data_IF_033105740430
#
_entry.id   IF_033105740430
#
_cell.length_a   1.000
_cell.length_b   1.000
_cell.length_c   1.000
_cell.angle_alpha   90.00
_cell.angle_beta   90.00
_cell.angle_gamma   90.00
#
_symmetry.space_group_name_H-M   'P 1'
#
loop_
_entity.id
_entity.type
_entity.pdbx_description
1 polymer ?
#
# COMPACT_ATOMS: atom_id res chain seq x y z
N UNK A 1 32.82 2.86 7.87
CA UNK A 1 31.41 3.09 7.95
C UNK A 1 31.16 3.57 6.33
N UNK A 2 30.42 3.02 5.21
CA UNK A 2 29.92 3.37 4.12
C UNK A 2 28.45 4.02 4.54
N UNK A 3 27.61 5.07 4.56
CA UNK A 3 26.49 5.84 4.74
C UNK A 3 25.99 4.95 3.28
N UNK A 4 25.16 4.15 3.41
CA UNK A 4 24.49 3.59 2.69
C UNK A 4 23.56 4.29 2.05
N UNK A 5 23.63 5.16 1.22
CA UNK A 5 22.51 5.63 0.19
C UNK A 5 21.35 4.65 0.00
N UNK A 6 20.26 4.94 0.39
CA UNK A 6 18.90 4.03 0.32
C UNK A 6 18.32 4.58 -0.62
N UNK A 7 18.78 3.82 -2.06
CA UNK A 7 17.78 4.66 -3.42
C UNK A 7 16.61 4.77 -3.49
N UNK A 8 15.89 6.00 -3.88
CA UNK A 8 14.40 5.82 -3.78
C UNK A 8 13.94 5.14 -4.57
N UNK A 9 12.72 4.41 -4.07
CA UNK A 9 12.21 3.24 -5.12
C UNK A 9 11.69 3.41 -6.33
N UNK A 10 11.84 2.76 -7.26
CA UNK A 10 11.54 2.54 -8.22
C UNK A 10 10.13 2.50 -8.63
N UNK A 11 9.62 3.70 -9.30
CA UNK A 11 8.38 4.08 -9.33
C UNK A 11 7.68 3.56 -10.93
N UNK A 12 6.40 2.61 -10.49
CA UNK A 12 5.91 1.95 -11.71
C UNK A 12 5.32 3.30 -12.72
N UNK A 13 5.91 2.60 -13.75
CA UNK A 13 5.45 3.35 -15.15
C UNK A 13 4.05 2.28 -15.23
N UNK A 14 2.74 2.70 -15.27
CA UNK A 14 1.49 2.12 -14.96
C UNK A 14 1.79 2.94 -17.03
N UNK A 15 1.98 2.40 -18.21
CA UNK A 15 1.88 2.46 -19.26
C UNK A 15 0.08 2.73 -19.36
N UNK A 16 -0.36 3.97 -18.85
CA UNK A 16 -1.84 4.17 -19.10
C UNK A 16 -2.06 3.44 -20.92
N UNK A 17 -2.53 2.89 -21.10
CA UNK A 17 -3.52 2.40 -22.26
C UNK A 17 -4.15 3.69 -22.32
N UNK A 18 -3.56 4.41 -23.68
CA UNK A 18 -4.42 5.54 -23.48
C UNK A 18 -5.52 5.34 -23.62
N UNK A 19 -6.67 5.74 -22.95
CA UNK A 19 -8.18 5.42 -23.49
C UNK A 19 -8.41 6.31 -24.89
N UNK A 20 -8.80 6.15 -26.10
CA UNK A 20 -8.82 6.92 -26.87
C UNK A 20 -10.02 8.35 -26.41
N UNK A 21 -8.60 9.52 -26.72
CA UNK A 21 -9.37 10.79 -26.82
C UNK A 21 -10.78 10.74 -27.45
N UNK A 22 -11.99 10.82 -27.10
CA UNK A 22 -13.05 10.85 -27.54
C UNK A 22 -13.03 12.45 -27.47
N UNK A 23 -13.05 13.05 -28.93
CA UNK A 23 -13.72 14.65 -29.07
C UNK A 23 -15.20 13.80 -28.93
N UNK A 24 -15.55 15.13 -28.37
CA UNK A 24 -17.24 15.07 -27.54
C UNK A 24 -17.61 16.72 -28.08
N UNK A 25 -16.79 17.07 -29.14
CA UNK A 25 -16.75 18.32 -29.64
C UNK A 25 -17.25 18.07 -31.02
N UNK A 26 -18.45 17.98 -31.56
CA UNK A 26 -19.41 17.85 -32.84
C UNK A 26 -20.51 16.73 -32.49
N UNK A 27 -21.51 16.72 -31.75
CA UNK A 27 -22.93 16.19 -31.92
C UNK A 27 -23.70 17.32 -31.97
N UNK A 28 -24.68 17.52 -32.86
CA UNK A 28 -25.53 18.61 -32.98
C UNK A 28 -26.92 18.47 -32.05
N UNK A 29 -27.46 19.45 -31.17
CA UNK A 29 -28.44 19.62 -30.79
C UNK A 29 -29.89 19.73 -31.33
N UNK A 30 -30.38 18.72 -31.97
CA UNK A 30 -31.62 19.02 -32.52
C UNK A 30 -32.61 17.97 -32.32
N UNK A 31 -33.91 17.44 -31.66
CA UNK A 31 -35.41 17.45 -31.23
C UNK A 31 -35.33 16.10 -31.18
N UNK A 32 -35.83 15.29 -30.44
CA UNK A 32 -37.52 14.97 -30.39
C UNK A 32 -38.15 14.91 -29.11
N UNK A 33 -39.54 15.49 -29.00
CA UNK A 33 -40.34 15.40 -28.15
C UNK A 33 -41.09 14.44 -28.34
N UNK A 34 -41.63 13.42 -26.79
CA UNK A 34 -42.85 12.77 -26.92
C UNK A 34 -43.22 11.89 -25.36
N UNK A 35 -44.25 13.19 -24.61
CA UNK A 35 -44.79 12.39 -23.46
C UNK A 35 -45.42 11.11 -23.34
N UNK A 36 -44.79 10.01 -22.45
CA UNK A 36 -45.64 9.46 -21.54
C UNK A 36 -46.11 9.32 -20.31
N UNK A 37 -47.32 9.53 -19.63
CA UNK A 37 -48.07 9.38 -18.48
C UNK A 37 -48.34 7.75 -17.75
N UNK A 38 -47.91 7.01 -16.73
CA UNK A 38 -49.22 6.13 -16.38
C UNK A 38 -48.83 6.46 -15.06
N UNK A 39 -49.48 6.93 -13.97
CA UNK A 39 -49.08 6.41 -13.14
C UNK A 39 -49.77 5.15 -12.01
N UNK A 40 -48.94 4.67 -10.99
CA UNK A 40 -49.59 3.56 -9.81
C UNK A 40 -48.99 4.29 -8.67
N UNK A 41 -49.41 4.44 -7.39
CA UNK A 41 -49.44 4.86 -6.25
C UNK A 41 -49.13 3.24 -5.67
N UNK A 42 -47.91 3.27 -4.87
CA UNK A 42 -48.24 2.13 -3.53
C UNK A 42 -47.37 2.57 -2.56
N UNK A 43 -48.04 2.55 -1.49
CA UNK A 43 -48.34 3.07 -0.06
C UNK A 43 -47.77 2.04 0.59
N UNK A 44 -46.40 2.10 0.99
CA UNK A 44 -45.32 1.17 2.35
C UNK A 44 -45.04 1.72 3.33
N UNK A 45 -45.36 1.35 4.09
CA UNK A 45 -45.32 1.71 5.81
C UNK A 45 -43.99 1.91 6.43
N UNK A 46 -43.76 2.82 7.01
CA UNK A 46 -42.83 2.98 8.04
C UNK A 46 -42.95 1.85 8.97
N UNK A 47 -41.75 0.94 9.20
CA UNK A 47 -41.62 0.03 10.59
C UNK A 47 -40.05 0.45 11.38
N UNK A 48 -40.46 1.37 11.92
CA UNK A 48 -39.03 1.47 13.02
C UNK A 48 -38.85 0.61 14.03
N UNK A 49 -38.07 -0.11 13.95
CA UNK A 49 -37.54 -1.07 14.36
C UNK A 49 -35.96 -0.60 15.21
N UNK A 50 -36.11 -0.02 16.71
CA UNK A 50 -35.24 0.38 17.50
C UNK A 50 -34.23 -0.51 17.50
N UNK A 51 -32.65 -0.93 17.22
CA UNK A 51 -31.39 -1.52 17.32
C UNK A 51 -31.02 -0.66 18.88
N UNK A 52 -31.38 -1.51 19.90
CA UNK A 52 -30.28 -1.05 21.03
C UNK A 52 -29.31 -1.15 20.86
N UNK A 53 -28.23 0.06 20.77
CA UNK A 53 -27.06 -0.16 20.70
C UNK A 53 -26.70 0.38 22.04
N UNK A 54 -26.25 -1.11 22.77
CA UNK A 54 -25.48 -0.59 23.73
C UNK A 54 -24.15 -0.73 23.28
N UNK A 55 -23.22 -0.09 24.04
CA UNK A 55 -21.59 -0.40 23.28
C UNK A 55 -20.77 -1.04 24.24
N UNK A 56 -20.70 -2.00 23.61
CA UNK A 56 -19.61 -3.42 23.60
C UNK A 56 -18.36 -2.04 24.62
N UNK A 57 -18.20 -2.85 25.98
CA UNK A 57 -16.83 -1.66 26.58
C UNK A 57 -15.50 -2.52 26.01
N UNK A 58 -14.84 -2.32 25.33
CA UNK A 58 -13.60 -2.70 24.57
C UNK A 58 -12.51 -2.24 25.65
N UNK A 59 -12.90 -2.24 27.24
CA UNK A 59 -11.29 -1.61 27.90
C UNK A 59 -11.35 -2.96 28.85
N UNK A 60 -10.72 -3.46 28.66
CA UNK A 60 -10.40 -4.77 29.43
C UNK A 60 -9.29 -6.33 29.31
N UNK A 61 -9.47 -6.06 28.09
CA UNK A 61 -8.39 -7.17 27.60
C UNK A 61 -7.25 -7.44 27.53
N UNK A 62 -6.31 -7.12 28.12
CA UNK A 62 -5.18 -7.60 28.21
C UNK A 62 -4.91 -9.52 27.38
N UNK A 63 -5.57 -9.64 26.41
CA UNK A 63 -5.19 -10.62 25.41
C UNK A 63 -3.56 -10.78 25.51
N UNK A 64 -3.71 -12.11 26.38
CA UNK A 64 -2.64 -13.07 26.58
C UNK A 64 -2.59 -13.88 25.04
N UNK A 65 -2.40 -13.05 23.66
CA UNK A 65 -2.61 -13.80 22.69
C UNK A 65 -1.61 -14.84 22.76
N UNK A 66 -2.08 -16.38 23.38
CA UNK A 66 -0.93 -17.07 23.63
C UNK A 66 -1.15 -17.95 21.70
N UNK A 67 0.07 -17.27 21.13
CA UNK A 67 0.47 -18.06 19.87
C UNK A 67 0.15 -19.19 20.28
N UNK A 68 -0.63 -19.85 18.93
CA UNK A 68 -1.07 -21.23 18.39
C UNK A 68 -0.22 -21.63 18.55
N UNK A 69 0.92 -22.56 18.90
CA UNK A 69 1.56 -23.43 18.40
C UNK A 69 1.03 -23.95 17.52
N UNK A 70 1.33 -23.47 16.14
CA UNK A 70 1.18 -24.14 15.13
C UNK A 70 1.24 -25.81 14.85
N UNK A 71 -0.43 -26.02 14.48
CA UNK A 71 0.13 -27.86 14.99
C UNK A 71 1.36 -28.22 13.94
N UNK A 72 2.18 -28.58 14.26
CA UNK A 72 3.35 -29.28 13.79
C UNK A 72 3.39 -29.82 13.25
N UNK A 73 3.12 -29.76 11.46
CA UNK A 73 3.06 -30.24 10.23
C UNK A 73 4.88 -31.03 10.72
N UNK A 74 5.16 -32.10 11.16
CA UNK A 74 6.23 -32.79 11.03
C UNK A 74 5.82 -34.27 10.04
N UNK A 75 5.93 -33.36 8.92
CA UNK A 75 5.61 -34.04 7.97
C UNK A 75 7.65 -33.75 7.19
N UNK A 76 8.49 -34.67 7.54
CA UNK A 76 9.86 -34.73 7.68
C UNK A 76 10.12 -34.91 5.87
N UNK A 77 10.40 -33.57 5.44
CA UNK A 77 10.86 -33.27 3.98
C UNK A 77 11.68 -32.11 4.08
N UNK A 78 12.90 -32.74 4.44
CA UNK A 78 13.68 -31.18 3.96
C UNK A 78 14.18 -30.10 3.46
N UNK A 79 13.01 -29.96 2.64
CA UNK A 79 13.43 -29.70 0.55
C UNK A 79 12.18 -28.34 0.87
N UNK A 80 10.53 -28.87 2.40
CA UNK A 80 9.51 -27.65 1.90
C UNK A 80 10.12 -26.01 1.94
N UNK A 81 10.21 -25.63 1.01
CA UNK A 81 10.50 -23.78 1.00
C UNK A 81 9.51 -23.12 1.69
N UNK A 82 10.31 -22.05 2.78
CA UNK A 82 9.60 -21.53 3.54
C UNK A 82 8.32 -20.54 3.38
N UNK A 83 7.20 -20.59 3.79
CA UNK A 83 6.04 -19.70 3.32
C UNK A 83 6.46 -18.00 3.58
N UNK A 84 5.99 -17.48 2.96
CA UNK A 84 5.69 -16.45 2.75
C UNK A 84 4.67 -15.49 4.26
N UNK A 85 5.98 -14.28 4.82
CA UNK A 85 5.21 -13.66 5.59
C UNK A 85 5.08 -11.86 4.58
N UNK A 86 4.10 -11.73 4.08
CA UNK A 86 4.09 -10.26 3.04
C UNK A 86 4.27 -9.25 4.75
N UNK A 87 5.11 -7.76 3.48
CA UNK A 87 5.10 -7.06 4.16
C UNK A 87 3.98 -5.79 3.48
N UNK A 88 3.09 -5.54 3.87
CA UNK A 88 1.74 -5.13 3.58
C UNK A 88 2.10 -3.20 3.91
N UNK A 89 2.17 -2.70 3.03
CA UNK A 89 2.57 -0.92 2.90
C UNK A 89 1.69 -0.24 2.01
N UNK A 90 1.37 0.71 2.74
CA UNK A 90 0.91 1.74 1.31
C UNK A 90 2.21 2.36 0.98
N UNK A 91 2.47 2.46 -0.43
CA UNK A 91 3.53 3.00 -1.23
C UNK A 91 4.62 4.01 -0.36
N UNK A 92 5.89 4.13 -0.49
CA UNK A 92 6.86 5.07 0.54
C UNK A 92 6.35 5.08 2.01
N UNK A 93 5.94 4.29 2.78
CA UNK A 93 6.10 4.00 3.97
C UNK A 93 7.11 3.23 4.92
N UNK A 94 8.26 2.75 4.51
CA UNK A 94 9.24 2.84 4.57
C UNK A 94 9.81 1.52 4.39
N UNK A 95 8.87 0.96 3.55
CA UNK A 95 9.66 -0.86 2.87
C UNK A 95 10.93 -0.93 2.53
N UNK A 96 11.28 -0.54 2.19
CA UNK A 96 12.93 -0.12 1.94
C UNK A 96 13.63 -0.69 3.18
N UNK A 97 13.54 0.31 3.69
CA UNK A 97 14.24 -0.11 4.98
C UNK A 97 14.12 -1.19 6.04
N UNK A 98 12.72 -1.58 6.27
CA UNK A 98 12.36 -2.53 6.72
C UNK A 98 12.77 -3.98 6.73
N UNK A 99 13.11 -4.19 5.17
CA UNK A 99 13.33 -4.91 4.28
C UNK A 99 14.93 -5.18 4.53
N UNK A 100 15.50 -4.48 4.51
CA UNK A 100 17.01 -3.95 4.68
C UNK A 100 17.39 -4.40 6.38
N UNK A 101 16.80 -3.69 7.16
CA UNK A 101 16.67 -4.39 8.54
C UNK A 101 16.73 -5.78 8.12
N UNK A 102 15.74 -6.48 8.34
CA UNK A 102 15.55 -8.12 8.40
C UNK A 102 16.80 -8.72 7.33
N UNK A 103 16.66 -8.41 6.31
CA UNK A 103 17.71 -8.63 5.69
C UNK A 103 19.32 -8.88 6.27
N UNK A 104 19.47 -7.70 6.86
CA UNK A 104 20.90 -7.24 7.39
C UNK A 104 20.80 -7.66 8.76
N UNK A 105 20.06 -7.86 9.82
CA UNK A 105 20.10 -8.57 11.20
C UNK A 105 20.39 -10.16 10.97
N UNK A 106 19.75 -10.98 10.33
CA UNK A 106 19.10 -12.27 9.81
C UNK A 106 20.52 -12.87 9.12
N UNK A 107 21.18 -12.06 8.53
CA UNK A 107 22.07 -12.37 6.83
C UNK A 107 21.27 -13.00 5.98
N UNK A 108 19.55 -13.29 6.33
CA UNK A 108 18.64 -14.19 5.13
C UNK A 108 18.37 -13.35 3.97
N UNK A 109 18.07 -13.61 3.03
CA UNK A 109 17.28 -12.87 1.81
C UNK A 109 15.49 -12.39 2.16
N UNK A 110 15.49 -11.32 1.42
CA UNK A 110 14.13 -11.24 1.38
C UNK A 110 13.34 -11.08 -0.11
N UNK A 111 12.02 -11.27 -0.20
CA UNK A 111 11.46 -11.19 -1.61
C UNK A 111 10.70 -10.04 -1.81
N UNK A 112 10.45 -9.77 -2.83
CA UNK A 112 9.28 -9.22 -3.26
C UNK A 112 8.67 -9.43 -4.41
N UNK A 113 7.27 -8.41 -4.70
CA UNK A 113 5.89 -8.62 -5.94
C UNK A 113 6.90 -8.39 -7.27
N UNK A 114 7.61 -7.32 -6.75
CA UNK A 114 7.98 -6.33 -8.30
C UNK A 114 9.57 -6.46 -8.53
N UNK A 115 9.80 -8.02 -9.05
CA UNK A 115 11.09 -8.46 -9.58
C UNK A 115 12.09 -7.57 -10.70
N UNK A 116 10.91 -6.72 -11.35
CA UNK A 116 11.45 -5.84 -12.55
C UNK A 116 12.87 -4.82 -11.45
N UNK A 117 12.83 -4.77 -10.53
CA UNK A 117 13.12 -3.80 -9.54
C UNK A 117 14.70 -4.50 -9.36
N UNK A 118 14.65 -5.55 -9.15
CA UNK A 118 16.16 -5.97 -8.52
C UNK A 118 16.31 -7.43 -9.75
N UNK A 119 16.91 -7.31 -10.54
CA UNK A 119 17.39 -7.63 -11.77
C UNK A 119 18.77 -8.56 -11.30
N UNK A 120 19.15 -10.09 -11.80
CA UNK A 120 20.25 -10.89 -11.91
C UNK A 120 21.27 -9.98 -13.00
N UNK A 121 22.19 -10.47 -13.02
CA UNK A 121 23.17 -9.64 -14.23
C UNK A 121 22.86 -9.52 -15.48
N UNK A 122 21.68 -11.08 -15.67
CA UNK A 122 21.59 -10.99 -17.68
C UNK A 122 20.28 -10.25 -17.57
N UNK A 123 19.94 -9.33 -16.51
CA UNK A 123 18.60 -8.54 -16.83
C UNK A 123 17.02 -9.17 -16.24
N UNK A 124 16.96 -10.27 -15.84
CA UNK A 124 16.17 -11.45 -15.16
C UNK A 124 16.07 -11.27 -13.75
N UNK A 125 14.74 -11.51 -13.84
CA UNK A 125 14.60 -11.19 -12.03
C UNK A 125 14.29 -12.68 -11.37
N UNK A 126 14.85 -13.22 -10.75
CA UNK A 126 15.33 -14.40 -9.85
C UNK A 126 14.16 -14.95 -8.63
N UNK A 127 13.29 -16.19 -9.37
CA UNK A 127 11.82 -16.76 -8.17
C UNK A 127 12.96 -17.00 -7.18
N UNK A 128 11.86 -16.82 -6.20
CA UNK A 128 11.89 -17.56 -4.60
C UNK A 128 11.39 -18.51 -5.20
N UNK A 129 10.19 -19.44 -5.80
CA UNK A 129 10.08 -20.87 -5.57
C UNK A 129 9.71 -21.08 -7.39
N UNK A 130 10.59 -21.87 -7.24
CA UNK A 130 10.71 -22.89 -8.87
C UNK A 130 9.44 -24.01 -9.25
N UNK A 131 8.54 -24.13 -8.47
CA UNK A 131 7.31 -25.09 -8.60
C UNK A 131 6.59 -24.05 -9.00
N UNK A 132 5.63 -25.09 -9.78
CA UNK A 132 4.17 -24.34 -10.44
C UNK A 132 3.43 -23.92 -9.58
N UNK A 133 3.38 -23.89 -8.23
CA UNK A 133 2.92 -22.80 -7.61
C UNK A 133 3.30 -21.58 -7.46
N UNK A 134 4.62 -21.39 -7.64
CA UNK A 134 5.22 -19.78 -7.50
C UNK A 134 5.74 -19.61 -8.90
N UNK A 135 5.25 -20.27 -10.28
CA UNK A 135 6.16 -19.62 -11.29
C UNK A 135 6.32 -18.70 -11.60
N UNK A 136 5.58 -17.49 -11.36
CA UNK A 136 5.52 -16.31 -11.35
C UNK A 136 6.02 -15.54 -10.02
N UNK A 137 6.20 -16.00 -9.54
CA UNK A 137 6.67 -14.93 -8.00
C UNK A 137 6.56 -15.95 -6.61
N UNK A 138 6.54 -15.12 -5.45
CA UNK A 138 7.70 -13.66 -5.18
C UNK A 138 9.30 -13.55 -5.99
N UNK A 139 10.01 -12.63 -6.35
CA UNK A 139 11.02 -12.43 -6.39
C UNK A 139 12.32 -12.07 -5.29
N UNK A 140 13.54 -12.80 -5.86
CA UNK A 140 14.26 -12.21 -4.49
C UNK A 140 14.80 -10.74 -3.98
N UNK A 141 14.42 -9.59 -3.32
CA UNK A 141 15.00 -8.64 -3.11
C UNK A 141 16.44 -8.17 -3.50
N UNK A 142 17.34 -9.57 -3.01
CA UNK A 142 18.76 -8.52 -3.51
C UNK A 142 19.34 -10.13 -4.33
N UNK A 143 19.32 -10.39 -5.46
CA UNK A 143 19.59 -12.18 -6.13
C UNK A 143 21.22 -12.04 -6.86
N UNK A 144 21.88 -10.46 -6.31
CA UNK A 144 23.58 -10.44 -6.66
C UNK A 144 24.26 -11.13 -5.79
N UNK A 145 23.27 -10.71 -4.45
CA UNK A 145 23.98 -10.92 -3.07
C UNK A 145 24.24 -12.36 -2.78
N UNK A 146 24.63 -13.24 -2.32
CA UNK A 146 24.58 -14.23 -2.64
C UNK A 146 24.25 -14.76 -0.69
N UNK A 147 23.20 -13.80 -0.42
CA UNK A 147 22.11 -13.99 1.22
C UNK A 147 21.87 -15.15 1.06
N UNK A 148 21.81 -16.10 2.26
CA UNK A 148 21.30 -17.14 2.26
C UNK A 148 19.75 -17.11 2.51
N UNK A 149 18.92 -18.25 1.92
CA UNK A 149 17.75 -18.20 2.42
C UNK A 149 17.37 -18.73 3.39
N UNK A 150 16.10 -18.23 4.08
CA UNK A 150 15.62 -18.52 5.37
C UNK A 150 15.56 -20.14 5.48
N UNK A 151 16.56 -20.99 6.49
CA UNK A 151 16.01 -22.08 6.45
C UNK A 151 15.12 -22.62 7.05
N UNK A 152 14.36 -21.49 8.53
CA UNK A 152 13.60 -21.64 9.00
C UNK A 152 12.66 -20.31 8.90
N UNK A 153 11.14 -20.06 9.50
CA UNK A 153 10.20 -19.11 10.04
C UNK A 153 9.99 -18.74 8.34
N UNK A 154 9.89 -17.68 8.20
CA UNK A 154 8.66 -16.73 7.05
C UNK A 154 9.72 -16.05 6.30
N UNK A 155 9.48 -15.83 4.83
CA UNK A 155 10.17 -15.10 4.15
C UNK A 155 9.47 -13.97 3.79
N UNK A 156 9.67 -13.01 4.15
CA UNK A 156 9.02 -11.43 4.21
C UNK A 156 9.00 -11.00 2.43
N UNK A 157 7.93 -10.85 2.35
CA UNK A 157 7.63 -10.19 0.79
C UNK A 157 7.11 -9.22 0.77
N UNK A 158 7.69 -8.02 0.20
CA UNK A 158 7.43 -7.03 -0.05
C UNK A 158 5.88 -6.87 -1.17
N UNK A 159 4.86 -6.25 -0.61
CA UNK A 159 3.56 -5.98 -1.56
C UNK A 159 3.00 -4.68 -0.83
N UNK A 160 2.63 -3.92 -1.93
CA UNK A 160 1.60 -2.69 -2.09
C UNK A 160 0.78 -3.06 -2.33
N UNK A 161 -0.28 -4.31 -3.01
CA UNK A 161 -0.93 -4.79 -3.60
C UNK A 161 -1.81 -3.64 -4.47
N UNK A 162 -2.97 -3.36 -4.52
CA UNK A 162 -3.54 -2.32 -5.58
C UNK A 162 -3.83 -0.86 -4.73
N UNK A 163 -5.09 -0.50 -5.77
CA UNK A 163 -5.24 1.36 -4.92
C UNK A 163 -4.28 1.98 -4.96
N UNK A 164 -2.57 2.54 -5.43
CA UNK A 164 -1.31 2.39 -5.32
C UNK A 164 -1.05 3.65 -6.58
N UNK A 165 -2.24 4.10 -7.39
CA UNK A 165 -1.42 4.65 -9.04
C UNK A 165 -1.41 6.23 -7.96
N UNK A 166 -0.25 6.54 -8.66
CA UNK A 166 0.34 8.23 -8.37
C UNK A 166 -0.82 9.40 -8.84
N UNK A 167 -1.32 9.29 -10.05
CA UNK A 167 -1.95 10.35 -10.72
C UNK A 167 -3.28 9.54 -11.49
N UNK A 168 -3.91 9.12 -11.01
CA UNK A 168 -5.33 8.59 -11.68
C UNK A 168 -6.42 9.03 -11.01
N UNK A 169 -7.67 8.83 -11.33
CA UNK A 169 -8.70 9.24 -10.91
C UNK A 169 -9.47 8.34 -10.27
N UNK A 170 -11.00 8.21 -9.60
CA UNK A 170 -11.43 7.55 -8.86
C UNK A 170 -11.10 6.18 -9.16
N UNK A 171 -11.60 5.92 -10.49
CA UNK A 171 -11.96 4.48 -11.02
C UNK A 171 -10.87 3.92 -11.10
N UNK A 172 -9.67 4.38 -10.59
CA UNK A 172 -8.22 3.73 -10.67
C UNK A 172 -7.65 3.56 -9.18
N UNK A 173 -8.07 3.55 -8.43
CA UNK A 173 -7.73 3.15 -6.89
C UNK A 173 -8.99 2.79 -5.66
N UNK A 174 -9.93 3.20 -6.39
CA UNK A 174 -11.48 2.63 -5.82
C UNK A 174 -11.34 1.45 -6.03
N UNK A 175 -10.87 0.29 -5.37
CA UNK A 175 -10.97 -0.67 -5.30
C UNK A 175 -11.97 -1.73 -4.29
N UNK A 176 -12.42 -2.60 -4.62
CA UNK A 176 -12.90 -4.33 -3.47
C UNK A 176 -12.10 -5.19 -2.84
N UNK A 177 -12.51 -5.49 -1.66
CA UNK A 177 -11.50 -6.29 -1.16
C UNK A 177 -10.91 -7.50 -2.45
N UNK A 178 -12.29 -8.43 -2.86
CA UNK A 178 -11.60 -9.00 -3.82
C UNK A 178 -10.13 -8.94 -4.95
N UNK A 179 -10.81 -7.51 -5.56
CA UNK A 179 -9.79 -6.99 -6.42
C UNK A 179 -8.04 -6.60 -5.71
N UNK A 180 -8.52 -6.15 -4.50
CA UNK A 180 -7.03 -5.88 -3.46
C UNK A 180 -6.36 -7.55 -3.01
N UNK A 181 -7.28 -8.19 -2.64
CA UNK A 181 -6.37 -9.48 -2.34
C UNK A 181 -5.96 -9.79 -3.72
N UNK A 182 -5.89 -10.18 -4.92
CA UNK A 182 -5.56 -10.06 -6.58
C UNK A 182 -4.46 -9.82 -6.67
N UNK A 183 -4.80 -8.33 -6.28
CA UNK A 183 -3.71 -7.46 -6.46
C UNK A 183 -2.18 -7.77 -5.48
N UNK A 184 -2.53 -7.90 -4.47
CA UNK A 184 -1.77 -8.49 -3.57
C UNK A 184 -1.08 -9.94 -3.49
N UNK A 185 -1.59 -10.48 -4.58
CA UNK A 185 -0.63 -11.68 -5.45
C UNK A 185 -0.12 -11.59 -6.15
N UNK A 186 -0.65 -10.36 -6.95
CA UNK A 186 -0.08 -9.77 -8.22
C UNK A 186 1.30 -9.61 -8.16
N UNK A 187 2.58 -10.41 -9.57
CA UNK A 187 3.67 -9.43 -9.69
C UNK A 187 4.13 -9.24 -10.99
N UNK A 188 5.38 -8.49 -11.04
CA UNK A 188 5.76 -7.60 -12.46
C UNK A 188 7.28 -8.24 -12.40
N UNK A 189 7.63 -8.53 -13.63
CA UNK A 189 9.09 -9.01 -13.27
C UNK A 189 9.64 -9.16 -14.81
N UNK A 190 11.12 -9.34 -15.37
CA UNK A 190 11.65 -9.36 -16.29
C UNK A 190 12.13 -11.02 -16.38
N UNK A 191 11.70 -11.29 -18.19
CA UNK A 191 12.22 -12.82 -17.98
C UNK A 191 12.74 -12.97 -19.53
N UNK A 192 13.66 -13.82 -19.89
CA UNK A 192 13.88 -14.01 -21.82
C UNK A 192 12.39 -14.42 -22.03
N UNK A 193 12.36 -13.89 -23.31
CA UNK A 193 11.57 -15.09 -24.21
C UNK A 193 11.91 -15.91 -25.09
N UNK A 194 11.43 -16.79 -26.03
CA UNK A 194 11.92 -17.67 -26.84
C UNK A 194 13.07 -17.32 -27.39
N UNK A 195 13.29 -16.29 -28.08
CA UNK A 195 13.70 -15.34 -29.23
C UNK A 195 15.39 -14.95 -27.95
N UNK A 196 15.63 -15.06 -26.89
CA UNK A 196 16.33 -14.42 -26.22
C UNK A 196 16.18 -13.23 -25.73
N UNK A 197 14.80 -12.49 -25.80
CA UNK A 197 14.77 -10.83 -25.66
C UNK A 197 14.16 -10.42 -24.37
N UNK A 198 14.64 -9.57 -23.71
CA UNK A 198 13.82 -9.39 -22.57
C UNK A 198 12.64 -8.64 -22.27
N UNK A 199 11.90 -9.40 -22.03
CA UNK A 199 10.37 -9.04 -21.25
C UNK A 199 9.67 -8.81 -20.21
N UNK A 200 9.09 -7.68 -20.09
CA UNK A 200 8.37 -7.51 -19.02
C UNK A 200 6.82 -8.50 -18.74
N UNK A 201 6.74 -9.18 -18.12
CA UNK A 201 5.77 -10.05 -17.44
C UNK A 201 4.95 -9.22 -16.55
N UNK A 202 3.56 -10.10 -16.44
CA UNK A 202 2.68 -9.94 -15.14
C UNK A 202 2.43 -11.50 -14.87
N UNK A 203 2.47 -11.44 -13.28
CA UNK A 203 2.68 -13.01 -12.88
C UNK A 203 1.34 -12.93 -11.53
N UNK A 204 0.87 -14.23 -11.51
CA UNK A 204 0.50 -14.27 -9.84
C UNK A 204 0.81 -15.70 -8.93
N UNK A 205 0.83 -15.76 -7.73
CA UNK A 205 1.13 -16.77 -7.04
C UNK A 205 -0.22 -17.24 -6.52
N UNK A 206 0.06 -18.59 -5.42
CA UNK A 206 -0.93 -19.25 -4.68
C UNK A 206 -1.09 -18.46 -3.36
N UNK A 207 -2.23 -18.47 -3.19
CA UNK A 207 -2.09 -17.43 -1.79
C UNK A 207 -2.00 -18.11 -0.50
N UNK A 208 -1.58 -19.67 -0.86
CA UNK A 208 -1.59 -20.89 0.19
C UNK A 208 -0.27 -20.78 0.77
N UNK A 209 0.72 -20.04 -0.45
CA UNK A 209 2.24 -19.41 -0.20
C UNK A 209 2.05 -18.64 1.15
N UNK A 210 1.37 -18.04 1.21
CA UNK A 210 1.17 -16.58 2.29
C UNK A 210 0.22 -16.86 3.57
N UNK A 211 1.45 -17.12 4.74
CA UNK A 211 1.15 -17.72 6.37
C UNK A 211 0.94 -16.40 7.06
N UNK A 212 1.51 -15.46 6.92
CA UNK A 212 1.24 -14.46 7.80
C UNK A 212 1.69 -12.97 7.18
N UNK A 213 1.08 -11.53 7.65
CA UNK A 213 1.65 -10.58 7.55
C UNK A 213 1.94 -9.42 8.59
N UNK A 214 2.86 -8.47 7.60
CA UNK A 214 3.48 -7.57 8.72
C UNK A 214 2.70 -6.10 8.21
N UNK A 215 1.60 -5.72 8.80
CA UNK A 215 1.26 -4.66 8.09
C UNK A 215 2.05 -3.42 8.94
N UNK A 216 2.51 -2.56 7.92
CA UNK A 216 3.71 -1.69 8.17
C UNK A 216 2.64 -0.10 8.09
N UNK A 217 2.27 0.58 9.03
CA UNK A 217 1.56 2.04 8.45
C UNK A 217 2.91 2.87 9.14
N UNK A 218 2.75 4.34 8.26
CA UNK A 218 3.46 5.44 8.86
C UNK A 218 2.38 6.45 8.94
N UNK A 219 2.95 7.33 9.41
CA UNK A 219 2.59 8.83 10.08
C UNK A 219 2.00 8.95 8.54
N UNK A 220 0.34 9.09 8.47
CA UNK A 220 -0.23 9.31 7.05
C UNK A 220 -0.01 10.98 6.47
N UNK A 221 0.40 11.76 7.23
CA UNK A 221 1.11 12.94 6.43
C UNK A 221 2.73 12.95 6.19
N UNK A 222 3.02 12.34 7.03
CA UNK A 222 4.72 11.72 6.42
C UNK A 222 4.64 10.81 5.17
N UNK A 223 3.70 10.33 4.68
CA UNK A 223 3.34 9.32 3.91
C UNK A 223 3.53 10.28 2.95
N UNK A 224 1.88 11.28 2.68
CA UNK A 224 1.43 11.93 1.94
C UNK A 224 2.54 12.78 1.06
N UNK A 225 3.26 13.56 1.77
CA UNK A 225 4.30 14.18 1.58
C UNK A 225 5.83 13.57 0.57
N UNK A 226 6.12 12.34 1.52
CA UNK A 226 7.12 11.17 0.72
C UNK A 226 6.75 10.75 -0.81
N UNK A 227 5.34 10.57 -0.98
CA UNK A 227 4.70 10.55 -2.14
C UNK A 227 4.80 11.54 -3.12
N UNK A 228 5.04 12.99 -2.71
CA UNK A 228 5.05 14.16 -3.34
C UNK A 228 6.43 14.74 -3.65
N UNK A 229 7.23 14.27 -2.55
CA UNK A 229 8.93 14.02 -3.00
C UNK A 229 9.17 13.25 -3.97
N UNK A 230 8.36 11.93 -3.71
CA UNK A 230 9.17 10.78 -4.56
C UNK A 230 8.16 11.20 -6.24
N UNK A 231 7.38 12.30 -6.23
CA UNK A 231 7.03 12.35 -7.39
C UNK A 231 7.73 13.64 -8.03
N UNK A 232 8.15 14.33 -6.85
CA UNK A 232 9.50 15.57 -7.56
C UNK A 232 10.98 14.78 -8.14
N UNK A 233 11.37 13.77 -7.74
CA UNK A 233 12.36 13.42 -7.62
C UNK A 233 12.39 12.87 -9.05
N UNK A 234 11.31 12.54 -9.52
CA UNK A 234 10.73 12.00 -11.13
C UNK A 234 11.14 13.24 -11.76
N UNK A 235 10.29 14.26 -11.93
CA UNK A 235 10.43 15.18 -12.53
C UNK A 235 12.07 15.87 -12.63
N UNK A 236 12.95 15.56 -11.76
CA UNK A 236 14.61 15.33 -11.98
C UNK A 236 14.99 14.56 -12.77
N UNK A 237 14.69 13.40 -12.48
CA UNK A 237 15.28 12.39 -13.75
C UNK A 237 14.86 12.53 -14.75
N UNK A 238 13.62 13.30 -15.51
CA UNK A 238 12.72 13.23 -16.53
C UNK A 238 13.39 14.91 -17.33
N UNK A 239 14.30 15.76 -15.85
CA UNK A 239 14.60 16.96 -16.58
C UNK A 239 13.36 17.71 -16.95
N UNK A 240 12.31 17.69 -15.81
CA UNK A 240 10.95 18.48 -16.34
C UNK A 240 11.22 19.87 -15.79
N UNK A 241 11.72 20.74 -16.61
CA UNK A 241 11.71 22.03 -15.59
C UNK A 241 10.40 22.93 -15.36
N UNK A 242 9.84 22.71 -16.16
CA UNK A 242 8.20 23.22 -16.09
C UNK A 242 7.71 23.14 -14.76
N UNK A 243 7.57 21.22 -14.32
CA UNK A 243 7.00 20.73 -13.27
C UNK A 243 8.02 21.69 -12.36
N UNK A 244 9.44 21.09 -12.26
CA UNK A 244 10.09 21.53 -11.16
C UNK A 244 10.13 23.02 -10.00
N UNK A 245 9.79 24.05 -11.33
CA UNK A 245 9.38 25.59 -11.12
C UNK A 245 7.78 25.24 -10.32
N UNK A 246 7.05 24.94 -10.61
CA UNK A 246 5.65 24.62 -10.49
C UNK A 246 5.67 24.08 -9.24
N UNK A 247 6.11 23.25 -8.90
CA UNK A 247 5.98 22.29 -7.40
C UNK A 247 7.54 22.06 -6.71
N UNK A 248 8.07 23.00 -6.26
CA UNK A 248 9.00 22.71 -5.37
C UNK A 248 9.06 22.11 -4.46
N UNK A 249 10.27 21.51 -3.90
CA UNK A 249 9.97 21.26 -2.41
C UNK A 249 9.57 21.49 -1.42
N UNK A 250 8.87 22.67 -1.49
CA UNK A 250 8.19 23.14 0.09
C UNK A 250 6.63 23.12 0.04
N UNK A 251 6.30 23.32 1.43
CA UNK A 251 4.79 23.42 1.85
C UNK A 251 3.71 23.93 0.66
N UNK A 252 4.26 25.32 -0.11
CA UNK A 252 3.32 25.61 -1.63
C UNK A 252 3.47 25.37 -2.79
N UNK A 253 4.71 24.49 -2.94
CA UNK A 253 4.59 23.69 -3.98
C UNK A 253 3.59 22.51 -3.62
N UNK A 254 4.30 21.78 -2.78
CA UNK A 254 2.82 20.86 -2.37
C UNK A 254 2.03 21.07 -2.73
N UNK A 255 1.12 22.15 -1.59
CA UNK A 255 -0.31 22.82 -1.94
C UNK A 255 -0.59 23.09 -3.42
N UNK A 256 0.12 23.30 -4.30
CA UNK A 256 0.01 23.55 -5.75
C UNK A 256 0.05 22.68 -6.41
N UNK A 257 0.70 20.92 -6.20
CA UNK A 257 0.81 20.37 -6.63
C UNK A 257 -0.68 19.28 -6.54
N UNK A 258 -0.95 19.61 -5.07
CA UNK A 258 -2.56 19.06 -4.65
C UNK A 258 -3.06 19.57 -5.47
N UNK A 259 -3.74 21.07 -5.61
CA UNK A 259 -4.29 21.50 -6.04
C UNK A 259 -4.73 21.23 -7.84
N UNK A 260 -3.75 21.10 -8.63
CA UNK A 260 -3.94 20.63 -9.94
C UNK A 260 -3.91 19.27 -9.92
N UNK A 261 -3.73 18.40 -9.26
CA UNK A 261 -4.78 17.42 -8.98
C UNK A 261 -5.94 16.75 -9.03
N UNK A 262 -6.53 17.85 -7.59
CA UNK A 262 -7.63 18.02 -7.22
C UNK A 262 -8.93 18.10 -8.93
N UNK A 263 -8.12 19.29 -9.27
CA UNK A 263 -8.41 20.08 -10.96
C UNK A 263 -8.87 19.11 -11.62
N UNK A 264 -7.69 18.22 -11.85
CA UNK A 264 -7.61 16.92 -12.81
C UNK A 264 -8.48 16.23 -13.10
N UNK A 265 -9.35 15.86 -11.58
CA UNK A 265 -10.47 14.81 -11.75
C UNK A 265 -11.42 15.18 -10.58
N UNK A 266 -11.46 16.49 -10.35
CA UNK A 266 -12.50 16.94 -9.73
C UNK A 266 -14.25 16.41 -10.15
N UNK A 267 -14.20 16.46 -11.62
CA UNK A 267 -15.51 15.88 -12.39
C UNK A 267 -15.71 14.19 -11.60
N UNK A 268 -14.59 13.50 -11.78
CA UNK A 268 -14.70 11.65 -11.23
C UNK A 268 -14.75 12.04 -9.79
N UNK A 269 -14.44 12.72 -8.90
CA UNK A 269 -14.35 12.89 -7.90
C UNK A 269 -16.41 13.14 -7.19
N UNK A 270 -16.76 14.58 -8.25
CA UNK A 270 -18.12 14.82 -7.65
C UNK A 270 -18.90 13.83 -8.57
N UNK A 271 -18.60 12.92 -9.28
CA UNK A 271 -19.81 12.00 -9.78
C UNK A 271 -20.06 10.42 -8.85
N UNK A 272 -19.10 10.56 -8.27
CA UNK A 272 -18.31 9.50 -6.94
C UNK A 272 -18.78 9.04 -6.42
N UNK A 273 -20.18 8.02 -6.41
CA UNK A 273 -20.67 7.42 -4.83
C UNK A 273 -19.93 7.55 -3.65
N UNK A 274 -18.34 7.43 -3.65
CA UNK A 274 -18.06 6.85 -2.88
C UNK A 274 -17.63 8.45 -1.91
N UNK A 275 -17.28 9.52 -2.51
CA UNK A 275 -17.08 10.80 -2.38
C UNK A 275 -18.79 11.72 -2.06
N UNK A 276 -20.07 11.22 -2.47
CA UNK A 276 -20.73 12.30 -2.74
C UNK A 276 -21.39 12.95 -0.66
N UNK A 277 -20.47 11.56 0.33
CA UNK A 277 -20.95 11.82 1.62
C UNK A 277 -20.24 12.72 2.22
N UNK A 278 -18.68 13.12 2.00
CA UNK A 278 -17.79 13.37 2.55
C UNK A 278 -17.16 14.79 1.52
N UNK A 279 -17.31 14.86 0.29
CA UNK A 279 -16.46 15.53 -0.47
C UNK A 279 -16.74 17.03 0.11
N UNK A 280 -17.97 17.67 0.90
CA UNK A 280 -18.16 18.54 0.88
C UNK A 280 -16.80 19.39 2.63
N UNK A 281 -17.15 18.19 3.29
CA UNK A 281 -16.07 18.23 4.46
C UNK A 281 -14.67 18.17 4.78
N UNK A 282 -14.19 17.73 2.78
CA UNK A 282 -12.65 17.32 2.89
C UNK A 282 -12.11 18.06 1.43
N UNK A 283 -13.02 18.99 0.38
CA UNK A 283 -12.28 19.74 -0.05
C UNK A 283 -11.08 20.70 -0.14
N UNK A 284 -11.16 21.06 0.91
CA UNK A 284 -10.05 21.72 1.63
C UNK A 284 -8.55 21.57 1.96
N UNK A 285 -9.17 20.42 2.31
CA UNK A 285 -7.92 19.42 2.51
C UNK A 285 -6.56 18.77 1.40
N UNK A 286 -6.01 19.34 1.39
CA UNK A 286 -4.37 19.15 0.48
C UNK A 286 -4.69 17.79 0.23
N UNK A 287 -4.41 17.74 -1.02
CA UNK A 287 -4.51 16.23 -1.73
C UNK A 287 -5.49 15.16 -0.74
N UNK A 288 -6.26 15.25 -0.86
CA UNK A 288 -7.66 15.07 -0.06
C UNK A 288 -7.74 13.16 -1.00
N UNK A 289 -7.63 13.28 -2.56
CA UNK A 289 -7.69 12.04 -2.71
C UNK A 289 -6.50 11.26 -2.19
N UNK A 290 -5.41 11.91 -2.34
CA UNK A 290 -4.02 10.76 -1.65
C UNK A 290 -4.37 10.37 0.05
N UNK A 291 -5.03 11.10 0.60
CA UNK A 291 -5.72 10.80 2.10
C UNK A 291 -6.64 9.70 2.11
N UNK A 292 -7.96 9.79 1.39
CA UNK A 292 -8.45 8.88 0.75
C UNK A 292 -8.16 7.22 0.63
N UNK A 293 -6.79 7.33 -0.64
CA UNK A 293 -6.55 6.13 -0.83
C UNK A 293 -5.67 5.71 0.15
N UNK A 294 -4.86 6.44 1.34
CA UNK A 294 -4.38 5.88 2.13
C UNK A 294 -5.08 4.92 3.36
N UNK A 295 -6.41 5.89 3.66
CA UNK A 295 -7.47 4.73 4.20
C UNK A 295 -7.66 4.22 3.79
N UNK A 296 -8.51 4.00 2.54
CA UNK A 296 -9.14 2.81 1.55
C UNK A 296 -8.16 1.64 1.86
N UNK A 297 -6.69 1.77 1.30
CA UNK A 297 -5.95 1.24 1.50
C UNK A 297 -5.62 0.15 2.99
N UNK A 298 -5.62 0.81 3.90
CA UNK A 298 -4.84 0.11 5.00
C UNK A 298 -6.65 -0.38 5.34
N UNK A 299 -8.05 0.20 5.52
CA UNK A 299 -8.72 -0.74 5.40
C UNK A 299 -8.87 -2.16 4.54
N UNK A 300 -8.55 -1.99 3.70
CA UNK A 300 -8.90 -3.31 2.56
C UNK A 300 -7.51 -4.03 3.06
N UNK A 301 -6.45 -3.80 3.36
CA UNK A 301 -5.09 -4.47 4.07
C UNK A 301 -5.73 -5.43 5.29
N UNK A 302 -6.50 -4.60 5.91
CA UNK A 302 -6.78 -5.27 7.54
C UNK A 302 -8.08 -6.75 6.84
N UNK A 303 -9.05 -6.00 6.40
CA UNK A 303 -10.28 -7.23 5.73
C UNK A 303 -9.42 -7.98 4.49
N UNK A 304 -8.28 -8.10 3.84
CA UNK A 304 -7.26 -9.32 3.16
C UNK A 304 -7.09 -9.98 4.10
N UNK A 305 -6.17 -9.53 5.23
CA UNK A 305 -5.39 -10.48 6.61
C UNK A 305 -6.46 -10.81 7.35
N UNK A 306 -7.78 -10.11 7.21
CA UNK A 306 -8.98 -10.61 8.55
C UNK A 306 -9.70 -12.18 7.21
N UNK A 307 -9.49 -11.96 6.14
CA UNK A 307 -10.53 -12.81 5.72
C UNK A 307 -9.70 -14.03 5.14
N UNK A 308 -8.48 -13.94 4.98
CA UNK A 308 -7.00 -14.58 4.86
C UNK A 308 -6.91 -15.68 6.64
N UNK A 309 -7.48 -15.10 7.46
CA UNK A 309 -7.22 -15.84 8.51
C UNK A 309 -5.79 -15.99 9.36
N UNK A 310 -4.86 -14.68 8.89
CA UNK A 310 -3.60 -14.63 8.88
C UNK A 310 -3.12 -14.04 10.06
N UNK A 311 -2.34 -14.79 10.62
CA UNK A 311 -1.90 -13.61 11.98
C UNK A 311 -1.08 -12.28 11.39
N UNK A 312 -1.55 -11.25 12.23
CA UNK A 312 -1.16 -10.00 11.60
C UNK A 312 -0.32 -9.53 13.08
N UNK A 313 1.04 -8.90 12.35
CA UNK A 313 1.63 -7.71 13.32
C UNK A 313 1.62 -6.35 12.60
N UNK A 314 0.51 -5.58 13.28
CA UNK A 314 1.36 -3.94 12.81
C UNK A 314 2.18 -3.29 13.67
N UNK A 315 3.25 -2.72 12.62
CA UNK A 315 4.22 -2.29 12.89
C UNK A 315 4.04 -0.37 12.62
N UNK A 316 4.17 0.51 13.30
CA UNK A 316 4.39 1.45 13.00
C UNK A 316 5.64 2.07 12.67
N UNK A 317 6.37 2.84 11.43
CA UNK A 317 7.57 2.87 10.99
C UNK A 317 8.29 3.96 12.14
N UNK A 318 7.32 5.02 12.56
CA UNK A 318 8.76 5.72 13.58
C UNK A 318 9.17 5.65 14.78
N UNK A 319 8.52 3.97 14.98
CA UNK A 319 9.00 3.03 16.34
C UNK A 319 10.13 2.45 16.07
N UNK A 320 10.68 2.50 14.82
CA UNK A 320 12.42 2.46 14.26
C UNK A 320 12.83 3.60 15.12
N UNK A 321 12.73 5.02 15.27
CA UNK A 321 13.11 6.14 16.01
C UNK A 321 13.00 6.07 17.49
N UNK A 322 11.92 5.55 17.65
CA UNK A 322 11.82 5.65 19.55
C UNK A 322 11.95 4.41 20.27
N UNK A 323 11.35 3.16 19.37
CA UNK A 323 11.54 1.49 20.03
C UNK A 323 11.95 1.12 19.22
N UNK A 324 13.21 1.20 19.12
CA UNK A 324 13.99 0.50 17.69
C UNK A 324 14.35 -0.96 18.24
N UNK A 325 14.98 -1.76 19.34
CA UNK A 325 15.35 -2.50 20.09
C UNK A 325 13.75 -3.75 20.00
N UNK A 326 12.77 -2.61 20.11
CA UNK A 326 11.60 -3.75 20.89
C UNK A 326 10.75 -4.08 19.03
N UNK A 327 10.68 -2.69 18.22
CA UNK A 327 10.15 -2.84 17.07
C UNK A 327 11.09 -4.17 16.27
N UNK A 328 12.41 -4.49 16.60
CA UNK A 328 13.50 -4.88 16.09
C UNK A 328 13.15 -6.13 16.13
N UNK A 329 13.17 -6.54 17.50
CA UNK A 329 12.62 -8.02 18.15
C UNK A 329 11.26 -8.49 17.92
N UNK A 330 10.00 -7.92 17.40
CA UNK A 330 8.94 -8.30 17.48
C UNK A 330 9.12 -8.43 16.06
N UNK A 331 9.34 -8.12 15.26
CA UNK A 331 9.79 -8.53 13.68
C UNK A 331 10.68 -9.34 13.97
N UNK A 332 11.54 -9.68 14.08
CA UNK A 332 12.03 -10.98 14.09
C UNK A 332 11.54 -12.03 14.49
N UNK A 333 10.88 -12.06 15.63
CA UNK A 333 10.40 -12.88 16.48
C UNK A 333 9.05 -13.23 15.53
N UNK A 334 8.62 -12.27 14.86
CA UNK A 334 7.32 -12.53 14.23
C UNK A 334 7.75 -13.21 13.01
N UNK A 335 8.69 -13.40 12.16
CA UNK A 335 9.01 -13.76 10.99
C UNK A 335 9.85 -15.33 11.52
N UNK A 336 9.97 -15.85 13.25
CA UNK A 336 10.95 -17.07 13.33
C UNK A 336 11.59 -17.30 13.13
N UNK A 337 12.55 -15.94 12.51
CA UNK A 337 14.12 -16.12 12.57
C UNK A 337 14.97 -15.52 13.51
N UNK A 338 16.14 -16.00 13.33
CA UNK A 338 17.11 -15.19 14.46
C UNK A 338 17.71 -13.78 14.02
N UNK A 339 18.21 -13.02 15.12
CA UNK A 339 19.04 -12.07 14.57
C UNK A 339 20.47 -12.19 15.11
N UNK A 340 21.22 -12.13 14.06
CA UNK A 340 22.73 -12.86 13.86
C UNK A 340 23.60 -11.64 14.11
N UNK A 341 23.22 -10.44 13.04
CA UNK A 341 23.93 -9.83 13.03
C UNK A 341 23.67 -8.03 13.35
N UNK A 342 24.47 -7.31 13.36
CA UNK A 342 24.17 -5.58 13.77
C UNK A 342 22.81 -5.57 12.62
N UNK A 343 22.08 -4.14 13.04
CA UNK A 343 21.10 -3.56 12.34
C UNK A 343 22.01 -2.10 12.12
N UNK A 344 21.48 -2.32 10.25
CA UNK A 344 22.05 -0.88 9.50
C UNK A 344 21.30 0.12 10.69
N UNK A 345 22.02 1.27 10.50
CA UNK A 345 21.46 2.40 11.04
C UNK A 345 20.72 3.01 10.77
N UNK A 346 19.10 3.55 11.25
CA UNK A 346 18.24 4.34 10.91
C UNK A 346 18.32 5.55 10.99
N UNK A 347 17.65 6.34 9.61
CA UNK A 347 17.48 7.42 9.56
C UNK A 347 16.70 8.11 9.82
N UNK A 348 16.30 8.97 11.23
CA UNK A 348 15.36 9.96 11.30
C UNK A 348 15.48 10.96 10.75
N UNK A 349 13.79 11.51 11.08
CA UNK A 349 14.11 13.26 10.56
C UNK A 349 13.24 13.55 9.35
N UNK A 350 12.36 12.75 8.63
CA UNK A 350 11.78 12.80 7.39
C UNK A 350 10.31 12.94 8.12
N UNK A 351 9.95 13.99 8.62
CA UNK A 351 9.34 14.18 9.49
C UNK A 351 8.19 15.75 8.52
N UNK A 352 6.80 15.98 8.46
CA UNK A 352 6.70 16.93 7.29
C UNK A 352 5.11 17.42 7.59
N UNK A 353 5.28 17.15 9.05
CA UNK A 353 3.99 17.93 9.49
C UNK A 353 3.72 19.37 9.24
N UNK A 354 4.63 20.11 9.42
CA UNK A 354 5.19 21.46 8.96
C UNK A 354 4.66 21.58 7.31
N UNK A 355 4.28 20.68 6.43
CA UNK A 355 3.46 21.13 5.45
C UNK A 355 1.51 21.37 5.92
N UNK A 356 1.74 21.26 6.58
CA UNK A 356 -0.12 21.21 6.79
C UNK A 356 -0.13 22.46 8.34
N UNK A 357 -1.43 23.06 8.06
CA UNK A 357 -1.83 23.86 9.34
C UNK A 357 -2.72 22.91 9.82
N UNK A 358 -2.87 23.63 11.04
CA UNK A 358 -3.56 23.05 12.33
C UNK A 358 -5.81 22.87 11.71
N UNK A 359 -5.97 23.36 10.78
CA UNK A 359 -7.38 23.68 10.29
C UNK A 359 -6.80 22.34 9.37
N UNK A 360 -6.03 21.88 8.54
CA UNK A 360 -5.75 21.25 7.45
C UNK A 360 -5.56 20.13 8.07
N UNK A 361 -4.92 19.98 9.28
CA UNK A 361 -4.60 19.04 10.20
C UNK A 361 -6.11 18.12 11.11
N UNK A 362 -7.16 19.13 11.52
CA UNK A 362 -8.16 18.76 11.89
C UNK A 362 -8.61 18.28 11.09
N UNK A 363 -9.38 18.62 9.52
CA UNK A 363 -10.28 18.09 8.15
C UNK A 363 -9.44 17.21 7.78
N UNK A 364 -8.46 16.57 7.89
CA UNK A 364 -7.79 14.88 7.81
C UNK A 364 -8.05 14.50 8.96
N UNK A 365 -8.31 14.66 9.96
CA UNK A 365 -8.46 14.19 11.45
C UNK A 365 -9.83 13.79 11.21
N UNK A 366 -11.10 14.66 10.84
CA UNK A 366 -12.33 14.36 10.45
C UNK A 366 -12.25 13.28 9.01
N UNK A 367 -11.87 13.26 8.59
CA UNK A 367 -11.50 12.58 7.26
C UNK A 367 -11.46 11.03 7.65
N UNK A 368 -10.57 10.80 8.27
CA UNK A 368 -9.99 9.58 9.25
C UNK A 368 -11.16 9.02 9.76
N UNK A 369 -11.60 9.70 10.45
CA UNK A 369 -13.25 9.57 11.74
C UNK A 369 -14.13 9.02 10.74
N UNK A 370 -14.35 9.67 10.12
CA UNK A 370 -15.65 9.44 8.92
C UNK A 370 -15.38 7.97 8.29
N UNK A 371 -14.32 7.94 7.51
CA UNK A 371 -13.89 6.51 6.38
C UNK A 371 -13.24 5.49 6.44
N UNK A 372 -12.00 5.79 8.12
CA UNK A 372 -11.33 4.88 8.27
C UNK A 372 -12.10 3.36 9.15
N UNK A 373 -12.30 2.07 8.58
CA UNK A 373 -12.95 1.37 9.91
C UNK A 373 -12.47 1.47 10.87
N UNK A 374 -12.75 1.19 12.32
CA UNK A 374 -12.61 1.18 13.40
C UNK A 374 -11.18 0.45 13.76
N UNK A 375 -10.41 -0.39 13.18
CA UNK A 375 -9.04 -1.45 13.06
C UNK A 375 -8.38 -0.34 12.80
N UNK A 376 -8.50 0.57 11.43
CA UNK A 376 -7.84 1.63 10.70
C UNK A 376 -7.53 2.65 11.90
N UNK A 377 -8.76 3.29 12.18
CA UNK A 377 -8.70 4.61 12.79
C UNK A 377 -8.03 4.22 14.49
N UNK A 378 -8.24 2.75 14.99
CA UNK A 378 -7.48 2.70 16.15
C UNK A 378 -6.27 2.46 16.09
N UNK A 379 -5.27 2.90 14.98
CA UNK A 379 -3.86 2.13 14.53
C UNK A 379 -3.56 3.97 14.52
N UNK A 380 -4.12 4.36 13.73
CA UNK A 380 -3.93 5.61 13.13
C UNK A 380 -4.33 7.27 13.72
N UNK A 381 -5.08 6.87 15.22
CA UNK A 381 -5.42 8.00 15.35
C UNK A 381 -4.69 8.80 16.84
N UNK A 382 -3.52 8.82 17.07
CA UNK A 382 -2.37 9.07 17.56
C UNK A 382 -1.63 10.01 17.29
N UNK A 383 -1.23 9.87 15.60
CA UNK A 383 -0.87 10.98 14.56
C UNK A 383 -1.82 12.36 14.28
N UNK A 384 -2.85 12.30 15.22
CA UNK A 384 -4.04 13.51 15.07
C UNK A 384 -3.62 14.22 16.38
N UNK A 385 -3.11 13.52 17.71
CA UNK A 385 -3.04 13.80 19.02
C UNK A 385 -2.20 15.11 18.70
#
# INVERSE_FOLDING_TARGET
>A
MKELKIDAEPSYEYTMLSSPKRNLSNLPMNAIVATIFFGCGMILGWVSSGIDQTPVDFTGARAHFRYGLDRSDTLGNNDAMPKLAWLLSFPNSGTSYTGELVRAVTGFNTATNYGESNLLNDGTSELVYTSAFGAAGPFWTDPKINRHKPTNGYILTKTHCGSRCDVCGVDGYVENEHLFLQHCLETSYISKSSTGDLVKSVGTYDKELVARAVHLIRDPFDNIVSRFHLRHNRFTKLNDTESLERYPKTSDGFRAFCNDLSELHAQEEETSKFYHDVIDSIRNVPCHADFFRYIQWHNLAFVTTWDLQIPTLVVHYENFTTNFDETKGMLIEFLGQEAIYEPPTFVAGKTYRDYFSDEEIDGIAQMFEMLAMEKTWHYTRHYFE
#
